data_IF_623421898620
#
_entry.id   IF_623421898620
#
_cell.length_a   1.000
_cell.length_b   1.000
_cell.length_c   1.000
_cell.angle_alpha   90.00
_cell.angle_beta   90.00
_cell.angle_gamma   90.00
#
_symmetry.space_group_name_H-M   'P 1'
#
loop_
_entity.id
_entity.type
_entity.pdbx_description
1 polymer ?
#
# COMPACT_ATOMS: atom_id res chain seq x y z
N UNK A 1 -6.23 -3.46 3.57
CA UNK A 1 -5.64 -2.18 4.65
C UNK A 1 -4.62 -2.68 5.97
N UNK A 2 -5.76 -2.93 7.25
CA UNK A 2 -5.47 -2.52 8.38
C UNK A 2 -4.57 -3.78 8.93
N UNK A 3 -4.51 -5.04 8.45
CA UNK A 3 -3.67 -6.10 8.18
C UNK A 3 -2.21 -5.49 8.12
N UNK A 4 -2.40 -4.77 6.75
CA UNK A 4 -0.80 -4.67 5.72
C UNK A 4 -0.10 -3.98 6.97
N UNK A 5 -1.25 -2.57 7.91
CA UNK A 5 -0.51 -1.26 7.90
C UNK A 5 0.24 -2.17 9.44
N UNK A 6 -1.18 -3.08 10.08
CA UNK A 6 -0.47 -3.86 11.71
C UNK A 6 0.84 -4.42 11.41
N UNK A 7 0.98 -5.15 10.05
CA UNK A 7 2.32 -5.84 9.97
C UNK A 7 3.53 -5.09 9.16
N UNK A 8 3.43 -4.00 8.75
CA UNK A 8 4.45 -3.05 8.66
C UNK A 8 4.88 -2.05 9.63
N UNK A 9 3.87 -2.11 10.79
CA UNK A 9 4.33 -1.86 12.00
C UNK A 9 4.96 -2.60 13.09
N UNK A 10 4.65 -3.98 12.84
CA UNK A 10 5.51 -5.12 13.38
C UNK A 10 6.67 -5.30 12.85
N UNK A 11 6.96 -5.50 11.92
CA UNK A 11 7.77 -5.89 11.25
C UNK A 11 8.85 -5.05 10.75
N UNK A 12 8.05 -3.72 10.26
CA UNK A 12 9.19 -2.92 9.69
C UNK A 12 9.33 -1.72 10.32
N UNK A 13 8.54 -1.71 11.97
CA UNK A 13 9.09 -0.79 12.95
C UNK A 13 8.30 0.53 12.60
N UNK A 14 7.42 0.43 11.63
CA UNK A 14 6.99 1.71 11.01
C UNK A 14 5.73 2.69 12.11
N UNK A 15 5.62 4.05 12.45
CA UNK A 15 4.08 4.38 12.64
C UNK A 15 3.12 4.50 11.90
N UNK A 16 1.56 4.46 12.10
CA UNK A 16 0.81 4.34 11.16
C UNK A 16 0.92 5.47 10.30
N UNK A 17 0.88 6.68 10.44
CA UNK A 17 1.51 7.42 8.65
C UNK A 17 2.54 6.81 7.94
N UNK A 18 3.78 6.15 8.76
CA UNK A 18 4.48 5.69 7.95
C UNK A 18 4.35 4.76 7.17
N UNK A 19 3.80 3.83 7.57
CA UNK A 19 2.98 2.46 6.86
C UNK A 19 1.96 2.84 5.55
N UNK A 20 0.81 3.63 6.77
CA UNK A 20 0.05 4.13 5.72
C UNK A 20 0.62 4.91 3.98
N UNK A 21 1.79 5.65 4.36
CA UNK A 21 2.17 6.34 3.18
C UNK A 21 3.36 5.51 2.50
N UNK A 22 3.58 4.67 2.69
CA UNK A 22 4.63 2.98 2.58
C UNK A 22 3.80 2.47 1.41
N UNK A 23 2.27 2.38 1.59
CA UNK A 23 1.74 1.33 0.77
C UNK A 23 0.73 2.37 -0.44
N UNK A 24 0.45 3.77 -0.49
CA UNK A 24 0.24 4.63 -1.06
C UNK A 24 1.44 4.88 -2.32
N UNK A 25 3.07 4.70 -1.55
CA UNK A 25 3.98 5.20 -2.31
C UNK A 25 4.13 3.19 -3.64
N UNK A 26 4.33 2.15 -2.83
CA UNK A 26 4.24 1.09 -3.39
C UNK A 26 3.33 0.84 -4.37
N UNK A 27 1.65 1.30 -4.03
CA UNK A 27 0.13 0.95 -5.05
C UNK A 27 0.55 2.15 -6.44
N UNK A 28 0.98 3.60 -5.78
CA UNK A 28 1.24 4.74 -7.18
C UNK A 28 3.08 3.90 -8.08
N UNK A 29 3.57 3.49 -7.39
CA UNK A 29 4.99 3.14 -8.50
C UNK A 29 4.40 1.82 -9.22
N UNK A 30 3.83 0.57 -8.36
CA UNK A 30 3.09 -0.19 -9.39
C UNK A 30 2.44 0.06 -10.93
N UNK A 31 1.28 1.13 -10.04
CA UNK A 31 0.87 1.48 -11.25
C UNK A 31 1.57 2.02 -12.53
N UNK A 32 2.60 2.92 -12.28
CA UNK A 32 3.65 3.57 -13.06
C UNK A 32 4.65 2.56 -13.95
N UNK A 33 5.00 1.12 -12.93
CA UNK A 33 5.41 0.51 -13.89
C UNK A 33 4.19 -0.48 -14.47
N UNK A 34 3.29 -0.72 -14.02
CA UNK A 34 2.51 -2.03 -14.44
C UNK A 34 0.97 -1.34 -14.63
N UNK A 35 0.73 -0.75 -15.48
CA UNK A 35 -0.40 0.24 -15.93
C UNK A 35 -1.74 -0.88 -15.95
N UNK A 36 -1.55 -2.10 -16.66
CA UNK A 36 -2.08 -3.53 -16.74
C UNK A 36 -2.81 -3.75 -15.77
N UNK A 37 -2.10 -3.68 -14.56
CA UNK A 37 -2.13 -4.00 -13.16
C UNK A 37 -3.06 -3.07 -13.02
N UNK A 38 -3.58 -1.86 -13.34
CA UNK A 38 -4.16 -0.78 -12.14
C UNK A 38 -5.13 -0.77 -11.57
N UNK A 39 -6.33 -1.20 -12.24
CA UNK A 39 -7.90 -1.69 -11.65
C UNK A 39 -7.99 -2.41 -10.20
N UNK A 40 -6.80 -3.66 -10.46
CA UNK A 40 -6.38 -4.82 -9.61
C UNK A 40 -5.89 -3.89 -8.19
N UNK A 41 -5.01 -2.79 -8.52
CA UNK A 41 -4.25 -2.45 -7.41
C UNK A 41 -5.01 -1.03 -6.66
N UNK A 42 -5.64 -0.81 -7.41
CA UNK A 42 -7.26 0.38 -6.84
C UNK A 42 -7.96 -0.74 -6.19
N UNK A 43 -8.23 -1.64 -6.59
CA UNK A 43 -9.16 -2.69 -5.74
C UNK A 43 -8.32 -3.32 -4.08
N UNK A 44 -7.24 -3.95 -4.23
CA UNK A 44 -6.47 -3.89 -3.17
C UNK A 44 -6.08 -3.09 -2.18
N UNK A 45 -6.08 -1.47 -3.19
CA UNK A 45 -5.15 -0.77 -2.06
C UNK A 45 -6.35 0.69 -2.15
N UNK A 46 -7.65 0.75 -2.66
CA UNK A 46 -8.29 1.55 -2.89
C UNK A 46 -9.78 1.67 -1.89
N UNK A 47 -9.64 0.78 -1.05
CA UNK A 47 -10.85 0.45 -0.43
C UNK A 47 -11.13 1.72 0.74
N UNK A 48 -11.28 2.27 0.73
CA UNK A 48 -11.21 3.81 2.55
C UNK A 48 -12.26 2.75 2.94
#
# INVERSE_FOLDING_TARGET
MNELIEKLKAEANLTDEQAAKAIETIAAFVKEKFPMLGGAVDNIFGSK
#
